data_IF_064247706625
#
_entry.id   IF_064247706625
#
_cell.length_a   1.000
_cell.length_b   1.000
_cell.length_c   1.000
_cell.angle_alpha   90.00
_cell.angle_beta   90.00
_cell.angle_gamma   90.00
#
_symmetry.space_group_name_H-M   'P 1'
#
loop_
_entity.id
_entity.type
_entity.pdbx_description
1 polymer ?
#
# COMPACT_ATOMS: atom_id res chain seq x y z
N UNK A 1 37.35 27.40 -113.06
CA UNK A 1 37.49 28.55 -111.79
C UNK A 1 36.57 28.88 -110.54
N UNK A 2 36.93 28.44 -109.41
CA UNK A 2 37.99 29.42 -109.21
C UNK A 2 37.51 30.91 -108.62
N UNK A 3 37.38 31.32 -107.53
CA UNK A 3 37.94 31.50 -106.13
C UNK A 3 37.36 31.58 -104.65
N UNK A 4 38.09 31.68 -103.34
CA UNK A 4 38.49 30.52 -102.43
C UNK A 4 38.68 30.60 -101.25
N UNK A 5 38.18 30.09 -100.30
CA UNK A 5 37.93 29.48 -98.62
C UNK A 5 37.62 31.30 -98.05
N UNK A 6 37.53 30.70 -96.56
CA UNK A 6 36.86 30.16 -95.55
C UNK A 6 36.90 31.48 -94.29
N UNK A 7 36.94 31.53 -92.88
CA UNK A 7 37.62 30.23 -92.22
C UNK A 7 36.40 30.18 -91.09
N UNK A 8 37.09 30.07 -89.62
CA UNK A 8 36.65 29.59 -88.52
C UNK A 8 37.01 30.36 -86.61
N UNK A 9 36.37 30.41 -85.83
CA UNK A 9 36.69 30.29 -84.41
C UNK A 9 35.53 31.61 -83.76
N UNK A 10 35.09 31.02 -82.43
CA UNK A 10 34.85 30.35 -81.37
C UNK A 10 35.53 30.53 -80.25
N UNK A 11 35.33 30.67 -78.69
CA UNK A 11 33.99 30.43 -78.30
C UNK A 11 34.08 31.41 -76.72
N UNK A 12 33.02 31.45 -76.10
CA UNK A 12 32.53 31.54 -75.13
C UNK A 12 31.64 31.95 -73.92
N UNK A 13 30.95 31.05 -73.39
CA UNK A 13 30.40 31.51 -72.04
C UNK A 13 30.29 31.26 -70.60
N UNK A 14 30.11 31.29 -69.78
CA UNK A 14 28.83 31.02 -69.02
C UNK A 14 27.95 32.05 -68.27
N UNK A 15 26.75 32.03 -67.82
CA UNK A 15 26.12 31.53 -66.77
C UNK A 15 26.89 32.70 -65.52
N UNK A 16 25.90 33.04 -63.94
CA UNK A 16 24.63 33.26 -63.98
C UNK A 16 24.40 34.02 -62.17
N UNK A 17 23.13 34.25 -61.98
CA UNK A 17 21.95 34.65 -62.08
C UNK A 17 21.89 36.10 -61.17
N UNK A 18 21.03 36.99 -61.32
CA UNK A 18 20.10 37.89 -60.07
C UNK A 18 18.55 37.69 -60.29
N UNK A 19 18.30 37.63 -58.84
CA UNK A 19 16.66 36.84 -58.37
C UNK A 19 15.59 38.24 -58.73
N UNK A 20 14.57 38.03 -58.85
CA UNK A 20 13.34 38.37 -58.96
C UNK A 20 12.18 37.78 -58.66
N UNK A 21 11.27 38.55 -58.02
CA UNK A 21 9.57 38.01 -57.60
C UNK A 21 8.82 38.19 -56.54
N UNK A 22 8.84 38.85 -55.51
CA UNK A 22 7.99 38.68 -54.48
C UNK A 22 6.29 38.63 -55.09
N UNK A 23 5.56 37.77 -54.23
CA UNK A 23 4.44 37.05 -53.79
C UNK A 23 4.36 37.26 -52.50
N UNK A 24 2.70 37.81 -52.14
CA UNK A 24 2.23 37.45 -51.06
C UNK A 24 1.40 36.38 -50.88
N UNK A 25 0.43 36.56 -49.87
CA UNK A 25 -0.17 35.45 -48.90
C UNK A 25 -0.17 33.99 -49.07
N UNK A 26 -0.07 34.17 -47.65
CA UNK A 26 -0.91 33.56 -46.40
C UNK A 26 -1.21 32.03 -46.24
N UNK A 27 -1.50 31.70 -45.36
CA UNK A 27 -1.53 30.26 -45.12
C UNK A 27 0.33 30.10 -45.58
N UNK A 28 0.92 28.93 -44.89
CA UNK A 28 0.82 27.98 -43.81
C UNK A 28 1.51 28.34 -42.57
N UNK A 29 0.94 28.17 -41.32
CA UNK A 29 1.87 28.26 -39.67
C UNK A 29 1.74 26.56 -39.99
N UNK A 30 3.05 26.07 -39.79
CA UNK A 30 3.03 24.64 -39.44
C UNK A 30 3.02 24.38 -38.03
N UNK A 31 1.87 23.89 -38.26
CA UNK A 31 1.14 23.16 -36.38
C UNK A 31 2.70 22.03 -36.39
N UNK A 32 3.79 22.65 -35.93
CA UNK A 32 4.44 21.63 -34.97
C UNK A 32 3.71 21.18 -33.86
N UNK A 33 3.43 19.87 -33.62
CA UNK A 33 2.93 19.45 -32.54
C UNK A 33 3.43 19.59 -31.10
N UNK A 34 2.90 20.70 -30.48
CA UNK A 34 3.24 21.29 -29.64
C UNK A 34 2.60 19.76 -28.56
N UNK A 35 3.44 19.06 -28.22
CA UNK A 35 3.64 17.70 -27.36
C UNK A 35 3.09 18.56 -25.97
N UNK A 36 1.65 18.21 -25.83
CA UNK A 36 1.09 18.23 -24.50
C UNK A 36 1.75 17.97 -23.19
N UNK A 37 2.31 18.58 -22.66
CA UNK A 37 3.33 18.09 -20.94
C UNK A 37 2.40 17.90 -20.52
N UNK A 38 1.24 17.15 -21.09
CA UNK A 38 0.78 15.72 -19.62
C UNK A 38 1.70 14.69 -19.18
N UNK A 39 2.76 15.43 -19.28
CA UNK A 39 3.43 14.78 -18.58
C UNK A 39 3.21 14.21 -17.34
N UNK A 40 2.57 13.31 -16.70
CA UNK A 40 2.95 12.95 -15.11
C UNK A 40 2.81 14.02 -13.84
N UNK A 41 1.17 13.87 -13.67
CA UNK A 41 0.90 14.55 -12.46
C UNK A 41 0.15 13.80 -12.29
N UNK A 42 0.62 12.34 -12.26
CA UNK A 42 -0.46 11.42 -10.93
C UNK A 42 1.13 10.54 -10.55
N UNK A 43 1.80 11.07 -9.81
CA UNK A 43 3.29 10.43 -9.19
C UNK A 43 2.88 10.85 -7.59
N UNK A 44 1.76 11.46 -7.33
CA UNK A 44 1.75 11.81 -5.72
C UNK A 44 1.01 10.77 -5.31
N UNK A 45 0.89 10.37 -3.38
CA UNK A 45 0.23 8.69 -2.86
C UNK A 45 -0.55 8.66 -3.08
N UNK A 46 -1.32 7.25 -4.20
CA UNK A 46 -2.46 7.25 -4.60
C UNK A 46 -3.17 6.64 -3.75
N UNK A 47 -2.57 5.96 -2.06
CA UNK A 47 -3.22 5.95 -1.20
C UNK A 47 -3.45 6.97 -0.28
N UNK A 48 -4.51 7.81 -0.35
CA UNK A 48 -4.43 9.25 0.33
C UNK A 48 -5.67 9.02 1.65
N UNK A 49 -6.58 7.93 1.64
CA UNK A 49 -7.31 7.43 2.64
C UNK A 49 -7.47 6.26 2.33
N UNK A 50 -7.97 5.09 3.96
CA UNK A 50 -8.42 4.05 3.37
C UNK A 50 -9.98 4.52 3.81
N UNK A 51 -10.73 2.97 3.68
CA UNK A 51 -11.87 2.81 4.21
C UNK A 51 -11.56 2.34 5.54
N UNK A 52 -11.76 2.73 6.95
CA UNK A 52 -12.14 2.30 8.19
C UNK A 52 -12.34 0.60 8.50
N UNK A 53 -11.47 0.11 8.59
CA UNK A 53 -11.71 -1.78 8.23
C UNK A 53 -12.81 -1.85 9.61
N UNK A 54 -13.47 -1.31 10.59
CA UNK A 54 -13.71 -1.77 11.31
C UNK A 54 -14.95 -0.85 11.78
N UNK A 55 -15.90 -0.93 12.75
CA UNK A 55 -16.90 0.07 13.18
C UNK A 55 -16.32 1.18 14.41
N UNK A 56 -16.17 2.19 14.30
CA UNK A 56 -15.30 3.00 15.39
C UNK A 56 -16.03 3.25 16.59
N UNK A 57 -17.37 2.87 17.10
CA UNK A 57 -18.42 3.36 17.51
C UNK A 57 -18.01 2.13 18.80
N UNK A 58 -17.52 0.46 18.20
CA UNK A 58 -17.11 -0.74 19.07
C UNK A 58 -15.94 -0.23 19.73
N UNK A 59 -14.94 0.43 19.35
CA UNK A 59 -13.85 0.13 19.42
C UNK A 59 -13.24 0.79 20.63
N UNK A 60 -12.85 0.34 21.90
CA UNK A 60 -12.30 0.76 23.27
C UNK A 60 -11.38 1.11 23.33
N UNK A 61 -9.74 0.59 22.91
CA UNK A 61 -8.80 0.78 23.20
C UNK A 61 -8.12 0.94 22.22
N UNK A 62 -7.11 1.01 21.68
CA UNK A 62 -5.99 1.23 20.54
C UNK A 62 -4.44 0.43 20.75
N UNK A 63 -4.24 -0.81 20.21
CA UNK A 63 -2.70 -1.00 20.04
C UNK A 63 -2.21 -0.06 19.08
N UNK A 64 -0.90 0.73 19.44
CA UNK A 64 -0.26 1.47 18.49
C UNK A 64 0.67 0.40 17.44
N UNK A 65 1.36 1.29 16.57
CA UNK A 65 1.76 0.31 15.70
C UNK A 65 3.42 1.00 15.92
N UNK A 66 4.35 -0.19 16.06
CA UNK A 66 5.86 0.68 16.19
C UNK A 66 5.82 0.62 17.12
N UNK A 67 5.42 -0.76 18.18
CA UNK A 67 5.49 -0.89 19.85
C UNK A 67 6.45 -1.81 20.61
N UNK A 68 7.01 -1.74 21.14
CA UNK A 68 7.60 -2.32 22.34
C UNK A 68 6.23 -3.18 23.25
N UNK A 69 5.81 -4.68 22.99
CA UNK A 69 4.32 -4.80 23.99
C UNK A 69 4.62 -6.04 23.98
N UNK A 70 4.65 -6.20 25.39
CA UNK A 70 4.86 -7.80 25.61
C UNK A 70 6.31 -8.25 25.78
N UNK A 71 7.09 -8.03 25.77
CA UNK A 71 8.22 -8.34 25.22
C UNK A 71 9.09 -8.26 24.11
N UNK A 72 8.11 -7.83 22.84
CA UNK A 72 8.34 -8.00 21.91
C UNK A 72 8.43 -6.87 21.05
N UNK A 73 9.02 -6.31 20.19
CA UNK A 73 8.46 -5.33 18.66
C UNK A 73 7.31 -5.85 17.75
N UNK A 74 6.27 -4.82 17.77
CA UNK A 74 5.29 -4.77 17.43
C UNK A 74 5.31 -3.91 16.35
N UNK A 75 5.34 -4.00 14.91
CA UNK A 75 5.64 -3.01 13.84
C UNK A 75 3.76 -2.82 13.43
N UNK A 76 3.40 -3.55 13.89
CA UNK A 76 1.80 -3.71 13.89
C UNK A 76 0.89 -2.74 14.97
N UNK A 77 0.18 -2.30 14.94
CA UNK A 77 -1.09 -1.83 15.65
C UNK A 77 -2.20 -2.82 15.90
N UNK A 78 -3.51 -2.01 16.46
CA UNK A 78 -4.86 -2.94 16.05
C UNK A 78 -5.70 -2.29 17.05
N UNK A 79 -7.12 -2.84 16.86
CA UNK A 79 -8.01 -2.47 17.42
C UNK A 79 -8.61 -3.36 18.62
N UNK A 80 -8.95 -2.83 19.79
CA UNK A 80 -9.93 -3.63 20.98
C UNK A 80 -10.92 -3.37 20.70
N UNK A 81 -12.12 -4.50 21.47
CA UNK A 81 -13.37 -4.52 21.62
C UNK A 81 -13.78 -4.99 22.70
N UNK A 82 -13.16 -4.34 23.90
CA UNK A 82 -13.48 -4.67 25.42
C UNK A 82 -14.74 -5.20 25.69
N UNK A 83 -15.41 -6.17 25.98
CA UNK A 83 -16.97 -6.32 26.28
C UNK A 83 -17.44 -6.90 25.11
N UNK A 84 -17.29 -6.87 24.10
CA UNK A 84 -18.18 -7.58 22.51
C UNK A 84 -17.52 -8.69 22.55
N UNK A 85 -18.82 -9.56 21.87
CA UNK A 85 -18.06 -10.78 21.46
C UNK A 85 -17.38 -11.11 19.89
N UNK A 86 -16.72 -12.12 20.04
CA UNK A 86 -16.02 -11.76 18.97
C UNK A 86 -16.39 -12.09 17.23
N UNK A 87 -17.52 -12.44 17.19
CA UNK A 87 -18.54 -12.58 16.05
C UNK A 87 -19.37 -10.99 15.69
N UNK A 88 -19.52 -9.89 16.60
CA UNK A 88 -20.00 -8.99 16.40
C UNK A 88 -19.08 -8.34 15.99
N UNK A 89 -17.96 -8.59 15.59
CA UNK A 89 -16.98 -7.29 14.93
C UNK A 89 -16.81 -7.69 13.26
N UNK A 90 -16.83 -7.04 12.79
CA UNK A 90 -17.04 -7.54 11.36
C UNK A 90 -15.65 -6.41 10.34
N UNK A 91 -14.46 -7.23 9.63
CA UNK A 91 -13.83 -6.48 9.41
C UNK A 91 -13.84 -6.46 7.86
N UNK A 92 -13.17 -5.27 6.85
CA UNK A 92 -13.43 -4.55 5.52
C UNK A 92 -12.20 -4.02 4.87
N UNK A 93 -12.01 -4.73 4.05
CA UNK A 93 -10.85 -4.00 3.46
C UNK A 93 -10.48 -2.38 2.94
N UNK A 94 -9.24 -2.17 3.93
CA UNK A 94 -9.67 -0.62 4.06
C UNK A 94 -9.19 -0.03 2.41
N UNK A 95 -8.40 -1.09 1.51
CA UNK A 95 -8.23 -0.64 -0.16
C UNK A 95 -9.02 -1.57 -0.79
N UNK A 96 -8.78 -1.48 -2.48
CA UNK A 96 -8.96 -2.35 -3.29
C UNK A 96 -7.05 -3.10 -3.19
N UNK A 97 -6.59 -4.35 -2.78
CA UNK A 97 -6.22 -5.37 -3.04
C UNK A 97 -6.07 -6.40 -3.90
N UNK A 98 -4.86 -6.70 -3.99
CA UNK A 98 -4.53 -8.22 -4.14
C UNK A 98 -3.97 -8.96 -2.87
N UNK A 99 -4.46 -10.05 -2.25
CA UNK A 99 -3.72 -10.68 -1.11
C UNK A 99 -2.32 -11.45 -2.09
N UNK A 100 -1.27 -11.39 -0.91
CA UNK A 100 -0.26 -11.80 -1.54
C UNK A 100 0.66 -12.96 -0.42
N UNK A 101 -0.18 -12.40 0.43
CA UNK A 101 0.32 -13.85 1.73
C UNK A 101 -0.86 -14.19 2.80
N UNK A 102 -0.41 -15.55 3.07
CA UNK A 102 -1.85 -15.99 4.21
C UNK A 102 -1.26 -16.79 5.00
N UNK A 103 -1.96 -16.85 6.04
CA UNK A 103 -1.14 -18.32 7.06
C UNK A 103 -2.82 -18.48 7.63
N UNK A 104 -3.19 -19.84 7.84
CA UNK A 104 -3.95 -20.60 9.18
C UNK A 104 -3.10 -21.10 9.89
N UNK A 105 -3.10 -20.72 11.39
CA UNK A 105 -2.15 -21.29 12.20
C UNK A 105 -3.17 -21.35 13.59
N UNK A 106 -2.27 -22.38 14.68
CA UNK A 106 -3.29 -22.35 15.82
C UNK A 106 -3.20 -21.81 16.91
N UNK A 107 -3.68 -20.92 18.07
CA UNK A 107 -3.11 -19.68 19.00
C UNK A 107 -4.15 -20.04 19.75
N UNK A 108 -3.49 -20.73 21.28
CA UNK A 108 -4.14 -21.08 22.21
C UNK A 108 -5.21 -22.12 21.98
N UNK A 109 -4.47 -23.00 21.23
CA UNK A 109 -6.04 -24.39 20.81
C UNK A 109 -7.14 -23.68 20.01
N UNK A 110 -7.13 -22.26 19.64
CA UNK A 110 -8.04 -21.95 18.71
C UNK A 110 -7.52 -21.39 17.24
N UNK A 111 -8.14 -21.56 15.92
CA UNK A 111 -7.14 -21.59 14.94
C UNK A 111 -7.87 -20.23 14.27
N UNK A 112 -6.69 -19.60 14.01
CA UNK A 112 -6.37 -18.22 13.62
C UNK A 112 -6.19 -17.74 12.20
N UNK A 113 -6.49 -16.67 11.52
CA UNK A 113 -6.03 -16.75 10.17
C UNK A 113 -5.04 -15.58 10.03
N UNK A 114 -4.48 -15.36 9.23
CA UNK A 114 -3.36 -14.07 9.59
C UNK A 114 -3.51 -13.85 7.36
N UNK A 115 -4.21 -12.55 6.98
CA UNK A 115 -3.68 -11.57 5.49
C UNK A 115 -3.29 -10.68 5.31
N UNK A 116 -2.15 -11.05 4.57
CA UNK A 116 -1.11 -9.79 4.11
C UNK A 116 -2.03 -9.54 2.43
N UNK A 117 -2.43 -8.27 2.17
CA UNK A 117 -2.73 -7.66 1.39
C UNK A 117 -1.45 -6.69 0.81
N UNK A 118 -1.65 -6.60 -0.76
CA UNK A 118 -1.10 -5.15 -1.24
C UNK A 118 -2.16 -4.72 -2.20
N UNK A 119 -1.65 -3.19 -1.93
CA UNK A 119 -3.10 -2.47 -1.88
C UNK A 119 -2.49 -2.00 -3.77
N UNK A 120 -3.33 -1.72 -4.51
CA UNK A 120 -2.71 -1.54 -5.98
C UNK A 120 -2.13 -0.25 -6.26
N UNK A 121 -2.03 0.97 -5.19
CA UNK A 121 -1.46 1.82 -4.74
C UNK A 121 -0.34 1.65 -4.68
N UNK A 122 0.43 0.27 -3.91
CA UNK A 122 1.55 0.01 -3.48
C UNK A 122 2.08 0.30 -2.31
N UNK A 123 0.90 0.27 -1.23
CA UNK A 123 0.79 -0.03 0.22
C UNK A 123 0.87 -1.28 0.54
N UNK A 124 1.13 -2.09 1.21
CA UNK A 124 1.00 -3.59 2.08
C UNK A 124 0.14 -3.07 3.40
N UNK A 125 -0.51 -4.02 3.48
CA UNK A 125 -1.37 -4.09 5.10
C UNK A 125 -1.49 -6.05 5.41
N UNK A 126 -1.07 -5.67 6.40
CA UNK A 126 -1.57 -7.21 7.36
C UNK A 126 -2.92 -7.66 8.27
N UNK A 127 -3.71 -7.95 8.25
CA UNK A 127 -4.65 -8.38 9.82
C UNK A 127 -3.90 -9.81 10.38
N UNK A 128 -3.84 -9.39 11.06
CA UNK A 128 -3.66 -11.15 12.33
C UNK A 128 -4.88 -11.07 13.42
N UNK A 129 -4.92 -12.27 13.53
CA UNK A 129 -6.31 -12.83 14.90
C UNK A 129 -7.71 -12.79 13.38
N UNK A 130 -7.62 -12.75 12.77
CA UNK A 130 -8.63 -12.97 11.92
C UNK A 130 -9.03 -14.67 12.93
N UNK A 131 -10.71 -14.42 13.22
CA UNK A 131 -11.32 -15.74 13.52
C UNK A 131 -11.90 -16.44 12.47
N UNK A 132 -12.99 -16.25 12.05
CA UNK A 132 -13.99 -16.33 10.96
C UNK A 132 -13.51 -15.15 9.45
N UNK A 133 -13.55 -15.83 8.64
CA UNK A 133 -13.02 -15.05 7.19
C UNK A 133 -14.19 -15.00 6.74
N UNK A 134 -14.49 -13.88 5.64
CA UNK A 134 -15.76 -14.45 4.68
C UNK A 134 -15.64 -15.44 4.22
N UNK A 135 -16.46 -16.20 3.47
CA UNK A 135 -16.57 -17.44 2.51
C UNK A 135 -15.48 -17.30 1.66
N UNK A 136 -15.54 -16.43 0.66
CA UNK A 136 -14.25 -15.71 -0.60
C UNK A 136 -12.99 -16.41 0.15
N UNK A 137 -12.43 -15.15 1.31
CA UNK A 137 -11.05 -15.86 1.73
C UNK A 137 -10.83 -17.16 2.29
N UNK A 138 -12.33 -17.95 3.07
CA UNK A 138 -12.49 -19.17 3.43
C UNK A 138 -11.66 -20.49 2.67
N UNK A 139 -12.38 -20.12 1.00
CA UNK A 139 -12.09 -20.60 -0.17
C UNK A 139 -10.52 -20.92 -0.12
N UNK A 140 -9.47 -19.89 0.05
CA UNK A 140 -8.54 -19.33 0.11
C UNK A 140 -7.63 -20.19 1.08
N UNK A 141 -8.05 -20.20 2.39
CA UNK A 141 -7.56 -20.36 3.23
C UNK A 141 -7.51 -21.98 3.78
N UNK A 142 -8.69 -22.54 2.91
CA UNK A 142 -8.94 -24.01 3.20
C UNK A 142 -7.39 -24.99 2.10
N UNK A 143 -7.24 -23.80 1.30
CA UNK A 143 -5.81 -24.56 0.48
C UNK A 143 -4.65 -24.05 1.21
N UNK A 144 -4.20 -23.38 2.65
CA UNK A 144 -3.43 -23.18 3.14
C UNK A 144 -2.47 -24.81 3.58
N UNK A 145 -1.43 -24.58 4.00
CA UNK A 145 -1.13 -25.64 5.43
C UNK A 145 -2.06 -25.69 6.27
N UNK A 146 -1.57 -27.34 6.98
CA UNK A 146 -2.31 -27.11 7.99
C UNK A 146 -1.55 -26.56 9.28
N UNK A 147 -2.70 -25.86 10.38
CA UNK A 147 -2.63 -24.91 10.69
C UNK A 147 -2.18 -25.84 12.11
N UNK A 148 -0.77 -24.76 12.47
CA UNK A 148 -0.24 -25.39 14.06
C UNK A 148 -0.12 -24.03 14.98
N UNK A 149 0.37 -24.88 16.18
CA UNK A 149 -0.03 -24.13 17.56
C UNK A 149 1.97 -22.89 17.08
N UNK A 150 1.59 -21.55 16.95
CA UNK A 150 2.28 -20.61 17.08
C UNK A 150 3.06 -20.19 15.62
N UNK A 151 2.37 -21.28 14.56
CA UNK A 151 3.63 -21.06 13.28
C UNK A 151 2.69 -20.27 12.27
N UNK A 152 2.87 -18.98 12.56
CA UNK A 152 2.11 -17.93 11.84
C UNK A 152 2.89 -17.44 10.50
N UNK A 153 3.74 -18.42 9.84
CA UNK A 153 4.39 -18.13 8.90
C UNK A 153 3.67 -18.35 7.88
N UNK A 154 3.47 -17.10 6.91
CA UNK A 154 2.39 -16.48 5.80
C UNK A 154 2.96 -17.59 4.56
N UNK A 155 2.09 -17.92 3.40
CA UNK A 155 2.23 -18.40 2.63
C UNK A 155 1.36 -17.78 1.36
N UNK A 156 2.38 -17.63 0.13
CA UNK A 156 1.43 -17.18 -0.60
C UNK A 156 0.24 -18.15 -1.30
N UNK A 157 -0.93 -17.39 -1.53
CA UNK A 157 -2.20 -18.03 -1.94
C UNK A 157 -1.75 -19.10 -3.44
N UNK A 158 -2.28 -19.94 -3.37
CA UNK A 158 -2.34 -20.90 -4.75
C UNK A 158 -3.17 -20.47 -5.95
N UNK A 159 -4.35 -19.12 -6.04
CA UNK A 159 -4.90 -18.74 -6.69
C UNK A 159 -4.87 -17.19 -6.09
N UNK A 160 -5.00 -15.98 -7.42
CA UNK A 160 -5.54 -14.43 -7.14
C UNK A 160 -6.47 -14.41 -6.53
N UNK A 161 -6.62 -14.02 -5.13
CA UNK A 161 -7.52 -13.42 -4.72
C UNK A 161 -7.76 -11.65 -4.52
N UNK A 162 -8.52 -11.17 -5.31
CA UNK A 162 -8.49 -9.66 -5.11
C UNK A 162 -10.46 -9.64 -4.29
N UNK A 163 -10.12 -8.27 -3.39
CA UNK A 163 -11.08 -7.87 -2.81
C UNK A 163 -11.36 -6.52 -3.00
N UNK A 164 -12.96 -5.57 -2.98
CA UNK A 164 -12.78 -4.04 -3.10
C UNK A 164 -12.71 -3.47 -1.75
N UNK A 165 -12.57 -2.32 -1.70
CA UNK A 165 -12.46 -1.66 -0.25
C UNK A 165 -13.92 -1.45 0.11
N UNK A 166 -13.81 -1.15 1.66
CA UNK A 166 -15.47 -1.56 2.30
C UNK A 166 -15.76 -3.29 2.13
N UNK A 167 -15.26 -4.16 1.67
CA UNK A 167 -15.59 -5.80 1.21
C UNK A 167 -15.39 -6.22 2.73
N UNK A 168 -16.46 -7.35 2.74
CA UNK A 168 -16.05 -8.13 4.05
C UNK A 168 -14.68 -8.89 4.31
N UNK A 169 -13.96 -9.05 4.85
CA UNK A 169 -13.00 -9.67 4.78
C UNK A 169 -12.73 -10.33 6.35
N UNK A 170 -13.60 -10.46 6.83
CA UNK A 170 -13.35 -11.13 8.42
C UNK A 170 -15.01 -10.79 8.84
N UNK A 171 -15.51 -11.57 9.66
CA UNK A 171 -16.85 -11.28 10.74
C UNK A 171 -16.69 -11.92 11.64
N UNK A 172 -15.84 -12.24 12.53
CA UNK A 172 -14.86 -12.47 14.05
C UNK A 172 -13.67 -12.41 14.05
N UNK A 173 -13.14 -11.97 15.26
CA UNK A 173 -11.72 -11.25 15.23
C UNK A 173 -11.33 -12.10 16.86
N UNK A 174 -10.15 -12.30 16.95
CA UNK A 174 -9.19 -12.37 18.11
C UNK A 174 -9.91 -14.16 18.32
N UNK A 175 -9.71 -14.26 19.90
CA UNK A 175 -9.60 -15.32 20.60
C UNK A 175 -10.97 -15.53 21.34
N UNK A 176 -11.99 -16.69 21.83
CA UNK A 176 -13.25 -16.56 22.61
C UNK A 176 -12.40 -17.17 24.09
N UNK A 177 -11.08 -16.93 24.42
CA UNK A 177 -10.39 -17.08 25.68
C UNK A 177 -9.67 -15.99 26.24
N UNK A 178 -9.28 -15.62 27.42
CA UNK A 178 -8.70 -15.08 27.90
C UNK A 178 -7.67 -16.00 28.95
N UNK A 179 -6.79 -15.78 29.03
CA UNK A 179 -6.26 -16.18 30.74
C UNK A 179 -6.79 -16.15 31.88
N UNK A 180 -7.56 -14.59 31.88
CA UNK A 180 -7.44 -13.71 33.02
C UNK A 180 -8.96 -13.56 33.45
N UNK A 181 -9.96 -13.71 32.22
CA UNK A 181 -11.19 -13.11 32.75
C UNK A 181 -11.90 -14.26 31.75
N UNK A 182 -13.05 -14.49 32.06
CA UNK A 182 -14.43 -14.74 31.56
C UNK A 182 -14.78 -14.75 29.93
N UNK A 183 -14.43 -13.10 29.91
CA UNK A 183 -15.03 -12.84 28.46
C UNK A 183 -13.74 -12.95 27.35
N UNK A 184 -14.59 -13.00 25.91
CA UNK A 184 -13.84 -13.14 24.84
C UNK A 184 -12.59 -11.99 24.71
N UNK A 185 -11.48 -12.51 24.08
CA UNK A 185 -10.58 -11.70 23.66
C UNK A 185 -10.99 -11.25 22.39
N UNK A 186 -11.56 -10.24 22.23
CA UNK A 186 -12.35 -9.63 20.76
C UNK A 186 -11.24 -8.57 20.67
N UNK A 187 -9.67 -8.40 19.70
CA UNK A 187 -8.85 -7.47 18.85
C UNK A 187 -8.85 -7.98 17.69
N UNK A 188 -8.36 -6.87 17.02
CA UNK A 188 -7.98 -7.42 15.58
C UNK A 188 -6.70 -6.83 15.38
N UNK A 189 -5.35 -7.27 14.97
CA UNK A 189 -4.33 -6.66 14.51
C UNK A 189 -3.70 -6.12 13.31
N UNK A 190 -3.75 -4.85 12.99
CA UNK A 190 -3.42 -4.06 12.16
C UNK A 190 -2.02 -3.29 11.53
N UNK A 191 -1.29 -3.71 10.68
CA UNK A 191 0.11 -3.10 10.20
C UNK A 191 0.07 -2.49 8.93
N UNK A 192 0.53 -1.55 8.54
CA UNK A 192 0.19 -0.95 7.18
C UNK A 192 2.01 -0.52 7.27
N UNK A 193 2.38 -1.30 5.89
CA UNK A 193 3.87 -1.12 5.37
C UNK A 193 4.39 -0.10 3.81
N UNK A 194 4.18 0.72 3.86
CA UNK A 194 5.24 1.39 2.42
C UNK A 194 6.38 0.83 2.23
N UNK A 195 6.05 -0.51 1.11
CA UNK A 195 7.50 -1.32 1.16
C UNK A 195 8.24 -0.42 0.14
N UNK A 196 8.37 0.57 -0.77
CA UNK A 196 8.56 1.31 -1.34
C UNK A 196 10.11 2.26 -0.73
N UNK A 197 9.46 2.72 0.49
CA UNK A 197 9.96 3.88 1.25
C UNK A 197 10.58 3.21 2.52
N UNK A 198 11.39 3.09 3.27
CA UNK A 198 11.80 3.02 4.37
C UNK A 198 11.86 3.98 5.32
N UNK A 199 10.83 3.51 6.83
CA UNK A 199 10.06 4.68 7.22
C UNK A 199 11.35 5.52 8.00
N UNK A 200 11.52 6.96 8.68
CA UNK A 200 12.33 7.43 9.34
C UNK A 200 13.68 7.26 9.94
N UNK A 201 12.48 6.24 11.71
CA UNK A 201 13.46 6.29 12.46
C UNK A 201 14.64 4.88 11.83
N UNK A 202 14.16 3.54 11.06
CA UNK A 202 15.37 3.28 10.61
C UNK A 202 16.35 3.78 9.52
N UNK A 203 16.10 4.81 8.83
CA UNK A 203 17.13 5.69 8.36
C UNK A 203 17.65 6.38 9.14
N UNK A 204 17.73 6.98 9.62
CA UNK A 204 18.22 8.10 11.13
C UNK A 204 18.57 7.59 12.39
N UNK A 205 18.27 6.15 12.66
CA UNK A 205 18.96 5.45 13.78
C UNK A 205 19.62 4.06 13.20
N UNK A 206 20.94 3.95 13.43
CA UNK A 206 21.67 2.68 12.96
C UNK A 206 21.64 1.63 13.82
N UNK A 207 21.22 2.02 15.22
CA UNK A 207 21.35 0.88 15.98
C UNK A 207 19.74 0.49 16.24
N UNK A 208 18.54 1.36 16.16
CA UNK A 208 17.63 0.66 16.12
C UNK A 208 17.64 0.15 15.01
N UNK A 209 17.53 0.22 13.82
CA UNK A 209 17.79 -0.77 12.31
C UNK A 209 18.22 -1.91 12.05
N UNK A 210 19.55 -1.67 13.42
CA UNK A 210 20.37 -2.72 13.36
C UNK A 210 19.49 -4.35 14.94
N UNK A 211 18.68 -3.23 15.74
CA UNK A 211 18.34 -4.46 16.82
C UNK A 211 16.43 -4.42 16.24
N UNK A 212 16.42 -4.34 14.99
CA UNK A 212 14.97 -4.47 14.37
C UNK A 212 15.37 -5.34 13.07
N UNK A 213 16.44 -6.03 12.72
CA UNK A 213 16.83 -6.35 11.44
C UNK A 213 16.38 -7.92 11.58
N UNK A 214 15.94 -8.86 12.81
CA UNK A 214 14.88 -9.93 12.26
C UNK A 214 13.75 -9.84 11.99
N UNK A 215 13.18 -8.45 12.01
CA UNK A 215 11.93 -8.13 11.36
C UNK A 215 11.63 -7.14 9.97
N UNK A 216 13.23 -6.25 9.72
CA UNK A 216 13.12 -5.64 8.94
C UNK A 216 12.06 -5.49 7.80
N UNK A 217 11.76 -6.69 7.34
CA UNK A 217 10.57 -6.55 6.52
C UNK A 217 9.30 -5.90 6.68
N UNK A 218 8.93 -5.86 8.13
CA UNK A 218 7.67 -5.23 8.94
C UNK A 218 8.26 -4.13 9.09
N UNK A 219 9.38 -4.02 10.19
CA UNK A 219 9.74 -2.74 11.22
C UNK A 219 10.53 -1.50 10.55
N UNK A 220 11.13 -1.77 9.19
CA UNK A 220 11.66 -0.97 8.60
C UNK A 220 11.02 0.00 7.54
N UNK A 221 9.67 -0.27 7.64
CA UNK A 221 8.65 -0.06 6.29
C UNK A 221 7.43 0.35 7.30
N UNK A 222 7.26 0.18 8.28
CA UNK A 222 5.87 0.37 9.02
C UNK A 222 5.53 1.59 9.20
N UNK A 223 4.28 2.51 9.33
CA UNK A 223 3.93 3.68 8.71
C UNK A 223 2.82 3.97 10.27
N UNK A 224 2.35 5.22 10.34
CA UNK A 224 1.22 5.40 12.02
C UNK A 224 0.04 5.03 10.70
N UNK A 225 -0.67 4.16 10.41
CA UNK A 225 -1.92 4.21 9.40
C UNK A 225 -2.98 4.91 10.17
N UNK A 226 -2.59 5.48 11.76
CA UNK A 226 -4.03 6.77 11.93
C UNK A 226 -3.94 7.43 10.94
N UNK A 227 -2.85 8.45 10.28
CA UNK A 227 -2.63 9.23 9.09
C UNK A 227 -3.35 8.92 8.02
N UNK A 228 -3.82 7.58 7.87
CA UNK A 228 -4.58 7.21 7.00
C UNK A 228 -5.76 6.96 6.97
N UNK A 229 -6.65 7.06 8.05
CA UNK A 229 -7.93 6.60 8.04
C UNK A 229 -8.72 8.08 7.68
N UNK A 230 -9.90 8.25 7.60
CA UNK A 230 -10.86 9.39 7.90
C UNK A 230 -10.66 10.18 9.29
N UNK A 231 -10.75 11.57 8.54
CA UNK A 231 -10.59 13.22 9.94
C UNK A 231 -10.96 12.13 11.12
N UNK A 232 -12.60 11.88 11.26
CA UNK A 232 -13.08 11.69 12.09
C UNK A 232 -12.51 10.19 13.21
N UNK A 233 -12.07 9.53 12.13
CA UNK A 233 -11.59 8.07 12.61
C UNK A 233 -10.26 8.18 13.48
N UNK A 234 -9.49 9.08 12.87
CA UNK A 234 -7.88 9.82 13.40
C UNK A 234 -8.38 10.09 14.33
N UNK A 235 -9.05 11.24 14.80
CA UNK A 235 -9.40 11.74 16.03
C UNK A 235 -10.11 11.01 17.14
N UNK A 236 -11.06 10.14 16.66
CA UNK A 236 -11.34 8.61 17.68
C UNK A 236 -10.20 8.34 18.02
N UNK A 237 -9.32 7.93 16.96
CA UNK A 237 -8.05 6.82 17.55
C UNK A 237 -7.19 7.38 18.30
N UNK A 238 -6.79 9.07 18.00
CA UNK A 238 -6.25 9.58 19.44
C UNK A 238 -6.89 9.84 20.34
N UNK A 239 -8.16 9.72 20.36
CA UNK A 239 -9.24 9.92 21.94
C UNK A 239 -9.14 8.84 22.65
N UNK A 240 -8.77 7.43 22.54
CA UNK A 240 -8.71 6.27 23.06
C UNK A 240 -7.84 6.47 23.56
N UNK A 241 -7.56 5.28 24.87
CA UNK A 241 -7.18 5.13 26.13
C UNK A 241 -5.95 4.03 25.06
N UNK A 242 -4.77 3.66 24.92
CA UNK A 242 -3.75 3.04 24.37
C UNK A 242 -4.25 1.91 24.99
N UNK A 243 -3.74 0.31 24.19
CA UNK A 243 -3.57 -0.72 24.76
C UNK A 243 -2.56 -1.92 25.00
N UNK A 244 -1.58 -2.06 26.08
CA UNK A 244 -0.22 -2.45 26.35
C UNK A 244 -0.10 -1.37 27.17
N UNK A 245 1.32 -1.58 27.29
CA UNK A 245 2.22 -0.77 28.26
C UNK A 245 2.04 1.01 28.31
N UNK A 246 2.10 1.06 27.66
CA UNK A 246 2.05 2.92 27.28
C UNK A 246 1.45 3.27 25.83
N UNK A 247 1.61 4.40 25.72
CA UNK A 247 0.88 5.02 24.19
C UNK A 247 2.05 5.53 23.52
N UNK A 248 3.40 4.81 23.49
CA UNK A 248 4.92 5.25 23.01
C UNK A 248 4.25 4.56 21.51
N UNK A 249 4.72 4.72 20.42
CA UNK A 249 5.48 4.59 19.38
C UNK A 249 6.77 5.07 18.52
N UNK A 250 6.88 4.38 17.41
CA UNK A 250 8.29 4.77 16.46
C UNK A 250 7.90 5.40 15.42
N UNK A 251 6.36 5.17 15.24
CA UNK A 251 5.63 5.62 13.89
C UNK A 251 4.73 6.91 14.10
N UNK A 252 4.05 7.01 15.31
CA UNK A 252 2.83 7.68 15.42
C UNK A 252 3.32 8.68 16.63
N UNK A 253 2.83 9.79 16.14
CA UNK A 253 2.95 11.28 17.00
C UNK A 253 1.72 11.33 17.82
N UNK A 254 1.77 11.52 18.73
CA UNK A 254 0.50 12.00 19.73
C UNK A 254 0.50 13.03 19.69
N UNK A 255 -0.60 13.36 18.46
CA UNK A 255 -1.05 15.01 18.00
C UNK A 255 -2.10 14.65 16.79
#
# INVERSE_FOLDING_TARGET
MSVTRKIFLFIGLPLVITFAIAIGWAFEKEHKPQLTSQGEKVAESACRTMTTPVDMSLVTSILYPGQERGGHYKAHGGFRFDGSANDEITVRAPYDPTLVAASRYIESGEVQYLLEFKADCGLTYRFDHFKTLSAKLQEMAENLPEAKEGDSRAHRPTFTVKVTAGEIIATAVGLSKRPDAEEPNTFVDLGVYDKKNRNQISLEDPEWAKKHEAEQNQAWYGICWFDSLPSADRQRVLSLPASGDDASSDYCSAT
#
